data_IF_167876558777
#
_entry.id   IF_167876558777
#
_cell.length_a   1.000
_cell.length_b   1.000
_cell.length_c   1.000
_cell.angle_alpha   90.00
_cell.angle_beta   90.00
_cell.angle_gamma   90.00
#
_symmetry.space_group_name_H-M   'P 1'
#
loop_
_entity.id
_entity.type
_entity.pdbx_description
1 polymer ?
#
# COMPACT_ATOMS: atom_id res chain seq x y z
N UNK A 1 -0.62 -2.96 -42.68
CA UNK A 1 1.00 -2.85 -42.84
C UNK A 1 0.94 -1.16 -42.53
N UNK A 2 0.89 -0.69 -41.36
CA UNK A 2 1.44 0.62 -40.95
C UNK A 2 2.36 1.25 -41.08
N UNK A 3 3.27 2.10 -41.99
CA UNK A 3 4.78 2.24 -41.82
C UNK A 3 4.63 3.75 -41.10
N UNK A 4 5.59 3.08 -40.04
CA UNK A 4 6.74 4.11 -39.12
C UNK A 4 6.82 5.25 -40.09
N UNK A 5 6.41 6.48 -39.98
CA UNK A 5 6.71 7.73 -40.09
C UNK A 5 7.68 8.26 -39.40
N UNK A 6 9.05 8.01 -39.91
CA UNK A 6 10.07 8.37 -39.15
C UNK A 6 10.36 10.11 -39.52
N UNK A 7 10.76 10.57 -39.00
CA UNK A 7 11.56 12.08 -38.72
C UNK A 7 12.84 12.29 -39.63
N UNK A 8 12.97 12.76 -40.82
CA UNK A 8 14.13 12.68 -41.54
C UNK A 8 15.58 13.25 -41.10
N UNK A 9 15.35 13.60 -39.62
CA UNK A 9 16.40 13.92 -38.55
C UNK A 9 17.03 12.46 -37.73
N UNK A 10 16.14 11.79 -37.82
CA UNK A 10 16.19 10.45 -36.87
C UNK A 10 16.76 8.95 -37.87
N UNK A 11 18.11 8.79 -37.30
CA UNK A 11 18.31 7.09 -37.67
C UNK A 11 17.21 6.20 -37.40
N UNK A 12 16.96 4.96 -38.34
CA UNK A 12 15.96 4.33 -38.15
C UNK A 12 16.04 3.54 -36.84
N UNK A 13 17.63 3.40 -36.45
CA UNK A 13 17.78 2.86 -35.24
C UNK A 13 17.96 3.74 -34.06
N UNK A 14 18.34 5.10 -33.94
CA UNK A 14 17.99 5.94 -32.97
C UNK A 14 16.45 6.12 -32.48
N UNK A 15 15.47 5.95 -33.82
CA UNK A 15 13.88 5.93 -33.94
C UNK A 15 13.56 4.58 -33.29
N UNK A 16 14.32 3.20 -33.43
CA UNK A 16 13.99 1.94 -32.49
C UNK A 16 14.18 2.03 -31.34
N UNK A 17 15.66 2.59 -30.65
CA UNK A 17 16.15 2.44 -29.49
C UNK A 17 14.94 3.30 -28.60
N UNK A 18 14.23 4.73 -29.11
CA UNK A 18 13.55 5.64 -28.25
C UNK A 18 12.64 5.06 -28.10
N UNK A 19 11.86 4.00 -28.79
CA UNK A 19 10.38 3.01 -28.82
C UNK A 19 11.02 1.88 -27.81
N UNK A 20 11.68 1.34 -27.48
CA UNK A 20 12.24 0.38 -26.87
C UNK A 20 12.30 1.23 -25.32
N UNK A 21 13.28 2.01 -25.45
CA UNK A 21 13.06 3.32 -24.24
C UNK A 21 11.91 3.88 -23.83
N UNK A 22 10.54 4.09 -24.58
CA UNK A 22 9.86 4.48 -24.23
C UNK A 22 8.61 3.41 -24.07
N UNK A 23 8.68 2.14 -24.21
CA UNK A 23 8.06 0.92 -24.13
C UNK A 23 8.55 0.33 -22.13
N UNK A 24 9.80 0.74 -21.47
CA UNK A 24 10.65 0.45 -21.02
C UNK A 24 10.23 1.28 -19.47
N UNK A 25 9.99 2.83 -20.19
CA UNK A 25 9.51 3.84 -19.02
C UNK A 25 7.98 3.83 -18.57
N UNK A 26 6.98 3.54 -19.71
CA UNK A 26 6.00 2.81 -19.20
C UNK A 26 5.88 1.64 -18.72
N UNK A 27 6.52 1.25 -18.75
CA UNK A 27 6.75 0.06 -17.44
C UNK A 27 6.95 0.68 -16.19
N UNK A 28 8.07 1.43 -16.35
CA UNK A 28 8.48 1.59 -14.77
C UNK A 28 7.49 2.46 -13.94
N UNK A 29 6.73 3.29 -14.44
CA UNK A 29 5.02 4.00 -14.32
C UNK A 29 4.82 3.37 -13.43
N UNK A 30 4.12 2.21 -14.42
CA UNK A 30 3.40 0.96 -14.10
C UNK A 30 3.76 0.46 -12.55
N UNK A 31 4.82 -0.53 -12.67
CA UNK A 31 5.30 -1.07 -11.34
C UNK A 31 5.19 0.13 -10.32
N UNK A 32 5.74 1.34 -10.47
CA UNK A 32 5.69 2.21 -9.31
C UNK A 32 4.11 3.24 -8.54
N UNK A 33 3.43 2.99 -9.98
CA UNK A 33 1.80 2.82 -9.94
C UNK A 33 1.44 1.70 -8.71
N UNK A 34 1.32 0.60 -9.07
CA UNK A 34 0.87 -0.65 -8.91
C UNK A 34 1.77 -0.79 -7.37
N UNK A 35 2.91 -0.61 -7.17
CA UNK A 35 3.85 -0.38 -5.77
C UNK A 35 3.11 0.59 -4.75
N UNK A 36 2.95 1.86 -5.46
CA UNK A 36 2.07 2.99 -4.37
C UNK A 36 0.28 2.40 -4.42
N UNK A 37 0.02 1.74 -4.82
CA UNK A 37 -1.50 1.07 -4.43
C UNK A 37 -1.34 -0.11 -3.53
N UNK A 38 0.07 -0.74 -3.72
CA UNK A 38 0.15 -2.32 -2.26
C UNK A 38 0.34 -1.28 -1.50
N UNK A 39 1.24 -0.17 -1.30
CA UNK A 39 1.56 0.30 0.13
C UNK A 39 -0.06 1.18 0.15
N UNK A 40 -0.82 0.35 1.06
CA UNK A 40 -1.85 0.86 1.25
C UNK A 40 -1.53 2.20 2.04
N UNK A 41 -2.18 3.51 2.07
CA UNK A 41 -2.45 4.69 2.00
C UNK A 41 -2.80 4.41 3.41
N UNK A 42 -2.33 3.86 4.80
CA UNK A 42 -3.17 4.14 6.33
C UNK A 42 -3.39 6.17 5.79
N UNK A 43 -4.67 6.20 6.23
CA UNK A 43 -4.61 7.05 7.10
C UNK A 43 -4.47 7.34 8.46
N UNK A 44 -3.00 7.52 8.75
CA UNK A 44 -1.93 7.37 9.55
C UNK A 44 -2.69 8.44 10.63
N UNK A 45 -3.42 9.53 9.97
CA UNK A 45 -3.96 10.58 10.42
C UNK A 45 -5.22 10.02 11.26
N UNK A 46 -6.20 8.86 10.78
CA UNK A 46 -7.11 8.78 11.21
C UNK A 46 -7.21 7.73 12.65
N UNK A 47 -6.11 7.01 12.39
CA UNK A 47 -6.14 5.61 13.16
C UNK A 47 -4.95 6.87 14.82
N UNK A 48 -3.89 7.53 14.38
CA UNK A 48 -3.34 8.44 15.68
C UNK A 48 -4.68 9.60 15.80
N UNK A 49 -5.62 9.83 14.98
CA UNK A 49 -6.69 10.59 15.77
C UNK A 49 -7.80 9.86 16.99
N UNK A 50 -7.84 8.72 16.44
CA UNK A 50 -8.41 7.54 17.38
C UNK A 50 -7.74 7.63 18.57
N UNK A 51 -6.16 7.41 18.40
CA UNK A 51 -5.61 6.79 19.52
C UNK A 51 -5.58 7.92 20.31
N UNK A 52 -4.93 9.53 19.96
CA UNK A 52 -5.55 10.58 20.31
C UNK A 52 -6.74 10.65 21.34
N UNK A 53 -7.77 10.64 20.68
CA UNK A 53 -9.20 10.53 21.41
C UNK A 53 -9.49 9.85 22.91
N UNK A 54 -8.67 8.38 21.93
CA UNK A 54 -8.86 7.26 23.46
C UNK A 54 -7.94 7.69 24.61
N UNK A 55 -7.04 8.16 24.12
CA UNK A 55 -6.05 8.66 25.39
C UNK A 55 -6.94 10.31 26.38
N UNK A 56 -7.42 10.89 25.81
CA UNK A 56 -8.33 11.84 26.40
C UNK A 56 -9.64 11.22 27.60
N UNK A 57 -10.40 10.14 26.64
CA UNK A 57 -11.22 9.56 27.03
C UNK A 57 -10.90 9.39 28.29
N UNK A 58 -9.63 8.50 28.34
CA UNK A 58 -8.99 7.70 29.44
C UNK A 58 -8.38 8.69 30.92
N UNK A 59 -7.88 9.91 30.25
CA UNK A 59 -7.64 10.96 31.25
C UNK A 59 -8.93 11.38 32.01
N UNK A 60 -9.70 11.54 31.08
CA UNK A 60 -10.97 12.35 31.97
C UNK A 60 -12.01 10.83 32.43
N UNK A 61 -11.91 9.78 32.05
CA UNK A 61 -12.35 8.41 33.04
C UNK A 61 -11.56 8.48 34.44
N UNK A 62 -10.88 8.82 34.06
CA UNK A 62 -9.91 9.12 35.04
C UNK A 62 -10.20 9.92 36.62
N UNK A 63 -9.81 11.01 36.23
CA UNK A 63 -10.64 12.05 36.56
C UNK A 63 -11.92 11.94 37.42
N UNK A 64 -13.18 11.38 36.88
CA UNK A 64 -14.27 10.92 37.73
C UNK A 64 -13.90 9.64 38.65
N UNK A 65 -13.32 8.67 37.92
CA UNK A 65 -12.64 8.10 39.37
C UNK A 65 -11.86 8.27 40.12
N UNK A 66 -11.14 9.87 40.36
CA UNK A 66 -10.32 10.28 41.55
C UNK A 66 -11.62 11.04 42.65
N UNK A 67 -12.81 11.39 41.71
CA UNK A 67 -13.66 12.32 42.44
C UNK A 67 -14.23 11.71 43.43
N UNK A 68 -14.50 10.53 42.92
CA UNK A 68 -15.57 9.05 43.65
C UNK A 68 -15.44 9.12 45.08
N UNK A 69 -14.28 9.36 45.57
CA UNK A 69 -13.44 9.13 47.07
C UNK A 69 -14.30 10.02 48.47
N UNK A 70 -14.97 11.40 47.96
CA UNK A 70 -15.25 12.56 48.90
C UNK A 70 -16.38 13.57 48.69
N UNK A 71 -17.40 12.86 47.33
CA UNK A 71 -18.72 13.17 47.09
C UNK A 71 -20.00 12.92 47.68
N UNK A 72 -21.19 13.58 47.21
CA UNK A 72 -22.51 13.20 47.82
C UNK A 72 -23.15 11.62 46.76
N UNK A 73 -23.87 11.22 47.40
CA UNK A 73 -24.56 10.19 46.91
C UNK A 73 -24.94 10.42 45.48
N UNK A 74 -25.25 11.68 45.55
CA UNK A 74 -25.98 12.01 43.75
C UNK A 74 -24.69 12.21 43.22
N UNK A 75 -24.03 13.28 43.27
CA UNK A 75 -22.54 13.04 42.43
C UNK A 75 -21.59 11.87 42.07
N UNK A 76 -21.95 10.77 43.42
CA UNK A 76 -21.37 9.36 42.73
C UNK A 76 -22.56 8.87 41.38
N UNK A 77 -23.03 8.94 41.71
CA UNK A 77 -24.70 8.33 40.81
C UNK A 77 -24.41 9.21 39.29
N UNK A 78 -24.27 10.37 39.35
CA UNK A 78 -23.87 11.33 38.18
C UNK A 78 -22.46 10.70 37.37
N UNK A 79 -21.24 10.70 38.11
CA UNK A 79 -19.91 10.38 37.97
C UNK A 79 -20.19 9.15 37.52
N UNK A 80 -20.99 7.96 37.82
CA UNK A 80 -21.04 6.27 37.56
C UNK A 80 -21.18 6.55 36.30
N UNK A 81 -22.57 7.10 35.81
CA UNK A 81 -23.14 7.60 34.61
C UNK A 81 -22.42 8.10 33.26
N UNK A 82 -21.64 9.10 33.77
CA UNK A 82 -20.31 9.66 33.18
C UNK A 82 -19.04 8.90 32.46
N UNK A 83 -19.01 7.97 33.73
CA UNK A 83 -17.56 7.04 33.43
C UNK A 83 -18.68 6.12 32.20
N UNK A 84 -19.69 5.01 32.31
CA UNK A 84 -20.24 4.33 31.83
C UNK A 84 -20.51 5.34 30.13
N UNK A 85 -20.77 6.29 30.01
CA UNK A 85 -20.50 6.95 28.89
C UNK A 85 -19.26 6.99 28.32
N UNK A 86 -18.21 7.34 28.72
CA UNK A 86 -16.59 7.49 28.08
C UNK A 86 -16.39 5.98 27.56
N UNK A 87 -16.92 5.03 28.96
CA UNK A 87 -16.26 3.65 28.29
C UNK A 87 -17.41 3.39 27.09
N UNK A 88 -18.61 3.61 26.79
CA UNK A 88 -19.27 3.39 25.73
C UNK A 88 -18.39 3.77 24.71
N UNK A 89 -18.00 5.45 24.41
CA UNK A 89 -17.63 6.13 23.65
C UNK A 89 -15.82 5.43 22.99
N UNK A 90 -15.18 4.85 24.45
CA UNK A 90 -14.04 4.57 23.84
C UNK A 90 -14.06 3.50 23.35
N UNK A 91 -15.27 2.18 23.98
CA UNK A 91 -15.19 0.58 23.01
C UNK A 91 -15.65 1.18 21.34
N UNK A 92 -16.19 2.04 21.19
CA UNK A 92 -16.99 2.44 19.87
C UNK A 92 -15.51 3.13 19.43
N UNK A 93 -14.51 4.07 19.80
CA UNK A 93 -13.78 3.76 18.88
C UNK A 93 -12.55 2.80 18.68
N UNK A 94 -12.35 1.85 19.65
CA UNK A 94 -11.64 0.56 19.73
C UNK A 94 -12.42 -0.35 18.64
N UNK A 95 -13.50 -0.39 18.32
CA UNK A 95 -14.02 -1.27 17.40
C UNK A 95 -13.89 -0.78 16.09
N UNK A 96 -13.97 0.60 16.21
CA UNK A 96 -13.71 1.62 14.68
C UNK A 96 -12.13 1.11 14.44
N UNK A 97 -11.44 1.19 15.15
CA UNK A 97 -10.06 0.87 14.86
C UNK A 97 -9.62 -0.49 14.35
N UNK A 98 -10.24 -1.36 15.12
CA UNK A 98 -10.01 -2.88 15.02
C UNK A 98 -10.75 -3.27 13.72
N UNK A 99 -12.38 -2.78 13.21
CA UNK A 99 -12.50 -2.93 11.92
C UNK A 99 -11.47 -2.53 10.95
N UNK A 100 -10.88 -1.34 10.92
CA UNK A 100 -10.21 -0.68 9.72
C UNK A 100 -8.58 -1.71 10.28
N UNK A 101 -8.08 -2.06 11.03
CA UNK A 101 -7.22 -3.27 11.46
C UNK A 101 -8.14 -4.67 10.87
N UNK A 102 -9.03 -5.08 11.19
CA UNK A 102 -9.83 -6.09 10.55
C UNK A 102 -10.05 -6.26 8.96
N UNK A 103 -10.53 -5.37 8.60
CA UNK A 103 -10.29 -5.56 7.14
C UNK A 103 -9.06 -5.42 6.43
N UNK A 104 -8.44 -5.21 6.84
CA UNK A 104 -6.41 -5.12 6.49
C UNK A 104 -6.12 -7.07 7.11
N UNK A 105 -5.98 -7.11 8.14
CA UNK A 105 -6.14 -8.73 7.93
C UNK A 105 -6.20 -9.33 6.98
N UNK A 106 -7.41 -9.44 6.79
CA UNK A 106 -8.58 -10.31 6.26
C UNK A 106 -7.61 -10.49 4.50
N UNK A 107 -7.05 -9.00 4.04
CA UNK A 107 -6.49 -9.19 2.75
C UNK A 107 -5.13 -8.76 2.81
N UNK A 108 -4.42 -8.66 3.88
CA UNK A 108 -2.83 -8.62 3.77
C UNK A 108 -2.49 -9.82 4.57
N UNK A 109 -2.71 -10.69 5.29
CA UNK A 109 -2.53 -12.19 5.68
C UNK A 109 -2.67 -13.26 4.81
N UNK A 110 -3.38 -13.26 3.64
CA UNK A 110 -3.54 -14.45 2.47
C UNK A 110 -2.55 -14.00 1.51
N UNK A 111 -2.04 -12.92 1.14
CA UNK A 111 -1.44 -12.85 -0.35
C UNK A 111 0.15 -12.06 0.00
N UNK A 112 1.08 -12.16 0.74
CA UNK A 112 2.30 -11.78 0.38
C UNK A 112 2.93 -10.83 -0.98
N UNK A 113 1.87 -10.10 -1.63
CA UNK A 113 2.31 -9.69 -2.68
C UNK A 113 3.93 -8.74 -3.28
N UNK A 114 4.74 -9.08 -3.92
CA UNK A 114 5.18 -7.82 -4.96
C UNK A 114 4.90 -7.62 -5.89
N UNK A 115 5.69 -6.54 -6.27
CA UNK A 115 5.66 -6.37 -8.08
C UNK A 115 7.07 -6.64 -8.91
N UNK A 116 7.20 -7.72 -9.71
CA UNK A 116 7.93 -7.87 -10.76
C UNK A 116 8.99 -6.77 -11.06
N UNK A 117 9.84 -6.42 -10.69
CA UNK A 117 10.67 -5.47 -11.56
C UNK A 117 10.35 -5.27 -13.03
N UNK A 118 10.53 -6.49 -14.06
CA UNK A 118 10.89 -7.01 -14.94
C UNK A 118 8.96 -6.81 -15.40
N UNK A 119 8.23 -7.60 -15.38
CA UNK A 119 7.30 -7.28 -16.00
C UNK A 119 6.32 -6.86 -15.61
N UNK A 120 6.61 -6.20 -14.25
CA UNK A 120 5.12 -5.32 -13.33
C UNK A 120 4.11 -6.27 -13.15
N UNK A 121 4.41 -7.29 -13.11
CA UNK A 121 2.92 -8.54 -12.63
C UNK A 121 3.31 -8.40 -11.22
N UNK A 122 2.03 -9.03 -10.33
CA UNK A 122 2.17 -9.12 -8.91
C UNK A 122 2.77 -10.44 -8.83
N UNK A 123 3.38 -10.89 -8.07
CA UNK A 123 3.82 -12.24 -7.21
C UNK A 123 3.86 -12.45 -5.61
N UNK A 124 3.42 -13.39 -5.47
CA UNK A 124 3.51 -13.43 -3.90
C UNK A 124 5.00 -14.34 -3.94
N UNK A 125 4.74 -14.00 -2.28
CA UNK A 125 6.77 -14.25 -2.06
C UNK A 125 6.67 -15.55 -1.56
N UNK A 126 5.46 -15.67 -0.80
CA UNK A 126 5.28 -17.41 -0.47
C UNK A 126 5.65 -18.34 -1.33
N UNK A 127 5.60 -18.30 -2.92
CA UNK A 127 5.83 -19.30 -3.80
C UNK A 127 6.88 -20.38 -3.79
N UNK A 128 6.65 -21.00 -4.24
CA UNK A 128 7.67 -22.21 -4.39
C UNK A 128 8.86 -21.80 -5.33
N UNK A 129 9.90 -22.12 -5.49
CA UNK A 129 11.40 -21.50 -6.74
C UNK A 129 10.66 -22.36 -7.89
N UNK A 130 10.21 -23.37 -8.28
CA UNK A 130 9.25 -23.70 -9.22
C UNK A 130 8.27 -22.71 -9.88
N UNK A 131 7.52 -21.84 -9.07
CA UNK A 131 6.04 -21.51 -9.55
C UNK A 131 7.38 -19.97 -9.94
N UNK A 132 8.21 -19.32 -9.22
CA UNK A 132 8.93 -18.44 -9.58
C UNK A 132 9.80 -18.72 -10.99
N UNK A 133 10.19 -20.31 -11.19
CA UNK A 133 10.47 -20.19 -12.35
C UNK A 133 9.94 -19.87 -13.14
N UNK A 134 8.75 -20.45 -13.42
CA UNK A 134 7.22 -20.28 -14.43
C UNK A 134 6.78 -19.19 -14.40
N UNK A 135 6.92 -18.07 -13.27
CA UNK A 135 6.85 -16.97 -13.88
C UNK A 135 7.74 -16.32 -14.32
N UNK A 136 9.28 -16.37 -14.50
CA UNK A 136 10.13 -16.09 -15.05
C UNK A 136 10.33 -16.67 -16.84
N UNK A 137 9.08 -17.55 -17.19
CA UNK A 137 9.33 -18.16 -18.55
C UNK A 137 7.81 -17.58 -19.30
N UNK A 138 7.15 -16.47 -18.54
CA UNK A 138 6.59 -15.94 -18.83
C UNK A 138 6.65 -15.30 -20.19
N UNK A 139 5.72 -15.68 -21.38
CA UNK A 139 5.78 -14.32 -22.98
C UNK A 139 6.17 -13.08 -22.23
N UNK A 140 5.37 -12.26 -21.01
CA UNK A 140 5.35 -10.99 -20.94
C UNK A 140 7.20 -10.86 -20.08
N UNK A 141 7.49 -11.30 -19.12
CA UNK A 141 9.00 -11.93 -18.75
C UNK A 141 10.20 -11.58 -19.37
N UNK A 142 9.66 -12.77 -20.44
CA UNK A 142 10.94 -12.73 -21.47
C UNK A 142 11.01 -11.47 -22.76
N UNK A 143 9.78 -11.07 -22.79
CA UNK A 143 10.00 -9.92 -23.78
C UNK A 143 10.44 -8.63 -23.27
N UNK A 144 10.22 -8.57 -21.69
CA UNK A 144 10.83 -7.24 -20.84
C UNK A 144 12.58 -7.42 -21.00
N UNK A 145 12.87 -9.19 -21.15
CA UNK A 145 13.82 -9.15 -20.76
C UNK A 145 14.88 -9.09 -21.93
N UNK A 146 14.72 -9.72 -23.30
CA UNK A 146 14.63 -9.22 -24.96
C UNK A 146 15.07 -7.60 -24.90
N UNK A 147 14.15 -7.07 -24.52
CA UNK A 147 13.79 -5.82 -24.92
C UNK A 147 15.25 -4.73 -24.00
N UNK A 148 15.45 -5.11 -23.02
CA UNK A 148 16.62 -4.41 -21.86
C UNK A 148 17.95 -5.46 -22.38
N UNK A 149 18.00 -6.48 -22.60
CA UNK A 149 19.01 -6.76 -23.90
C UNK A 149 19.68 -6.37 -25.09
N UNK A 150 18.60 -6.04 -25.67
CA UNK A 150 18.21 -5.26 -27.09
C UNK A 150 18.91 -3.60 -26.90
N UNK A 151 18.45 -3.20 -25.68
CA UNK A 151 18.76 -1.63 -25.23
C UNK A 151 19.96 -1.11 -24.81
N UNK A 152 20.87 -2.56 -24.44
CA UNK A 152 22.35 -2.61 -23.60
C UNK A 152 23.08 -2.92 -24.99
N UNK A 153 22.96 -3.69 -26.05
CA UNK A 153 23.35 -4.27 -27.66
C UNK A 153 23.33 -2.76 -28.26
N UNK A 154 21.99 -1.76 -28.66
CA UNK A 154 22.53 -0.70 -29.07
C UNK A 154 23.08 0.53 -28.66
N UNK A 155 23.04 0.39 -27.23
CA UNK A 155 23.73 1.39 -26.43
C UNK A 155 25.67 0.99 -26.86
N UNK A 156 26.15 -0.32 -26.67
CA UNK A 156 27.34 -0.50 -27.30
C UNK A 156 27.73 -0.04 -29.04
N UNK A 157 26.81 0.46 -29.72
CA UNK A 157 27.08 0.84 -31.16
C UNK A 157 27.68 2.08 -31.03
N UNK A 158 28.55 2.47 -31.81
CA UNK A 158 28.87 3.91 -31.85
C UNK A 158 28.02 4.89 -32.31
#
# INVERSE_FOLDING_TARGET
>A
METLLTDPGVSVMEAHKLSLEGILTRRNKKVQQTKLRMTEYVDSEEVESCQRQIHELDIEATHYMLKRDNVSVDEVAHNWNELKNLTKQQNFLMDRMRKQSAEKSANDRERQLTVCRTCALYIDLNISDERKHIHTQNSTHQAFMKIEAKLAELEKVP
#
